data_IF_152863496314
#
_entry.id   IF_152863496314
#
_cell.length_a   1.000
_cell.length_b   1.000
_cell.length_c   1.000
_cell.angle_alpha   90.00
_cell.angle_beta   90.00
_cell.angle_gamma   90.00
#
_symmetry.space_group_name_H-M   'P 1'
#
loop_
_entity.id
_entity.type
_entity.pdbx_description
1 polymer ?
#
# COMPACT_ATOMS: atom_id res chain seq x y z
N UNK A 1 -8.00 -11.44 31.05
CA UNK A 1 -7.33 -10.77 29.79
C UNK A 1 -8.29 -11.96 28.64
N UNK A 2 -7.58 -10.60 27.74
CA UNK A 2 -8.18 -10.91 26.38
C UNK A 2 -7.43 -11.68 25.83
N UNK A 3 -8.26 -12.62 24.68
CA UNK A 3 -7.21 -13.35 24.01
C UNK A 3 -6.04 -12.61 22.99
N UNK A 4 -6.51 -11.42 22.98
CA UNK A 4 -5.59 -10.23 22.30
C UNK A 4 -4.30 -10.26 23.44
N UNK A 5 -4.85 -9.80 24.82
CA UNK A 5 -3.72 -9.58 25.23
C UNK A 5 -2.37 -10.41 25.52
N UNK A 6 -3.00 -11.96 25.11
CA UNK A 6 -2.29 -12.75 25.55
C UNK A 6 -1.45 -13.50 24.46
N UNK A 7 -1.96 -12.68 22.92
CA UNK A 7 -1.15 -12.99 21.86
C UNK A 7 0.08 -11.81 22.23
N UNK A 8 -0.42 -10.66 22.55
CA UNK A 8 0.80 -9.42 22.60
C UNK A 8 1.92 -10.19 23.58
N UNK A 9 1.33 -10.54 24.86
CA UNK A 9 2.77 -10.83 25.48
C UNK A 9 3.74 -12.18 24.77
N UNK A 10 2.63 -12.85 24.28
CA UNK A 10 3.60 -13.81 23.54
C UNK A 10 4.75 -13.51 22.80
N UNK A 11 4.29 -12.23 22.11
CA UNK A 11 4.99 -11.99 21.09
C UNK A 11 6.48 -11.18 21.20
N UNK A 12 5.93 -10.45 22.85
CA UNK A 12 6.80 -9.73 23.61
C UNK A 12 8.31 -10.37 24.11
N UNK A 13 7.58 -11.96 24.06
CA UNK A 13 8.58 -12.45 24.77
C UNK A 13 9.05 -13.06 24.12
N UNK A 14 9.49 -13.29 22.67
CA UNK A 14 9.68 -14.15 21.47
C UNK A 14 11.35 -13.49 21.56
N UNK A 15 12.61 -14.59 21.32
CA UNK A 15 13.09 -14.37 20.83
C UNK A 15 13.41 -13.12 19.64
N UNK A 16 14.30 -12.90 19.47
CA UNK A 16 14.65 -11.47 17.91
C UNK A 16 14.16 -12.78 16.21
N UNK A 17 15.35 -13.45 16.41
CA UNK A 17 14.88 -14.04 15.73
C UNK A 17 13.88 -14.93 15.50
N UNK A 18 12.89 -15.31 15.97
CA UNK A 18 11.64 -16.18 16.13
C UNK A 18 10.74 -14.38 15.84
N UNK A 19 10.88 -13.54 16.17
CA UNK A 19 10.03 -12.22 16.12
C UNK A 19 10.24 -11.82 14.72
N UNK A 20 11.42 -11.99 14.22
CA UNK A 20 11.35 -11.61 12.73
C UNK A 20 10.95 -12.39 11.62
N UNK A 21 10.64 -13.86 11.55
CA UNK A 21 10.02 -14.92 11.25
C UNK A 21 8.77 -14.92 11.32
N UNK A 22 8.02 -14.44 12.39
CA UNK A 22 6.64 -13.80 12.77
C UNK A 22 5.92 -12.31 11.89
N UNK A 23 7.37 -11.57 12.10
CA UNK A 23 6.72 -10.37 11.68
C UNK A 23 7.04 -10.45 9.45
N UNK A 24 7.92 -11.19 8.84
CA UNK A 24 8.11 -11.69 7.72
C UNK A 24 6.49 -12.26 7.26
N UNK A 25 6.35 -13.43 7.96
CA UNK A 25 4.73 -14.39 7.87
C UNK A 25 3.76 -13.27 8.11
N UNK A 26 3.49 -12.38 9.05
CA UNK A 26 2.47 -11.37 9.05
C UNK A 26 2.33 -10.48 7.95
N UNK A 27 3.67 -9.80 7.11
CA UNK A 27 3.69 -9.10 6.23
C UNK A 27 2.70 -9.97 4.96
N UNK A 28 3.06 -11.27 5.11
CA UNK A 28 2.78 -11.84 3.34
C UNK A 28 1.11 -12.40 3.69
N UNK A 29 1.03 -12.56 4.94
CA UNK A 29 -0.64 -12.64 5.49
C UNK A 29 -1.37 -11.08 4.99
N UNK A 30 -0.78 -10.00 5.29
CA UNK A 30 -1.32 -8.35 4.94
C UNK A 30 -1.23 -8.36 3.76
N UNK A 31 -0.43 -9.11 2.96
CA UNK A 31 -0.69 -8.60 1.27
C UNK A 31 -1.57 -9.64 0.66
N UNK A 32 -1.91 -11.02 1.22
CA UNK A 32 -2.71 -12.09 0.82
C UNK A 32 -4.09 -11.33 1.19
N UNK A 33 -4.35 -10.19 2.19
CA UNK A 33 -5.38 -9.88 2.20
C UNK A 33 -6.23 -8.39 1.59
N UNK A 34 -5.12 -7.95 1.30
CA UNK A 34 -4.69 -6.84 0.60
C UNK A 34 -5.69 -7.03 -0.81
N UNK A 35 -4.91 -8.24 -1.74
CA UNK A 35 -4.88 -8.97 -2.80
C UNK A 35 -6.75 -9.05 -2.65
N UNK A 36 -7.22 -9.93 -1.76
CA UNK A 36 -8.44 -10.33 -1.39
C UNK A 36 -9.51 -8.76 -1.02
N UNK A 37 -9.18 -7.83 -0.93
CA UNK A 37 -9.74 -6.54 -0.47
C UNK A 37 -9.74 -5.83 -1.88
N UNK A 38 -9.18 -5.57 -2.72
CA UNK A 38 -8.45 -5.71 -3.96
C UNK A 38 -9.75 -5.87 -4.57
N UNK A 39 -9.61 -7.64 -5.12
CA UNK A 39 -10.60 -7.96 -6.06
C UNK A 39 -11.80 -7.71 -5.70
N UNK A 40 -12.62 -7.54 -3.85
CA UNK A 40 -13.77 -7.14 -3.39
C UNK A 40 -13.76 -5.55 -3.71
N UNK A 41 -12.81 -4.46 -4.25
CA UNK A 41 -13.66 -3.52 -4.52
C UNK A 41 -13.31 -3.15 -5.85
N UNK A 42 -12.91 -4.07 -6.79
CA UNK A 42 -13.23 -4.55 -8.13
C UNK A 42 -14.62 -4.56 -8.54
N UNK A 43 -14.99 -5.81 -7.70
CA UNK A 43 -15.91 -6.77 -7.68
C UNK A 43 -17.45 -5.09 -7.70
N UNK A 44 -16.64 -4.27 -6.70
CA UNK A 44 -18.09 -3.40 -6.16
C UNK A 44 -17.89 -2.39 -7.19
N UNK A 45 -17.17 -2.04 -8.04
CA UNK A 45 -16.76 -1.10 -8.72
C UNK A 45 -16.41 0.20 -8.21
N UNK A 46 -15.55 -0.01 -6.73
CA UNK A 46 -15.15 0.97 -6.28
C UNK A 46 -14.08 1.82 -7.41
N UNK A 47 -13.16 0.82 -7.59
CA UNK A 47 -11.95 1.26 -8.92
C UNK A 47 -12.53 1.81 -9.98
N UNK A 48 -13.71 1.69 -10.19
CA UNK A 48 -14.74 2.02 -11.62
C UNK A 48 -14.10 3.49 -12.07
N UNK A 49 -13.88 4.56 -10.83
CA UNK A 49 -14.19 6.06 -10.78
C UNK A 49 -12.59 6.38 -11.23
N UNK A 50 -11.40 5.56 -10.47
CA UNK A 50 -10.05 5.18 -10.57
C UNK A 50 -9.84 5.16 -11.81
N UNK A 51 -10.18 4.27 -12.46
CA UNK A 51 -9.80 3.53 -14.40
C UNK A 51 -10.41 4.73 -15.04
N UNK A 52 -11.68 5.49 -14.76
CA UNK A 52 -12.46 6.08 -14.95
C UNK A 52 -11.37 7.79 -15.23
N UNK A 53 -10.93 8.02 -14.02
CA UNK A 53 -9.80 8.96 -14.29
C UNK A 53 -8.41 9.27 -14.87
N UNK A 54 -8.10 7.71 -14.58
CA UNK A 54 -6.65 6.95 -15.42
C UNK A 54 -6.73 7.26 -16.58
N UNK A 55 -7.91 7.09 -17.74
CA UNK A 55 -8.47 6.89 -19.12
C UNK A 55 -8.50 7.81 -19.14
N UNK A 56 -9.01 9.29 -18.52
CA UNK A 56 -9.42 10.82 -19.38
C UNK A 56 -8.05 11.20 -19.28
N UNK A 57 -6.65 11.09 -18.17
CA UNK A 57 -5.66 11.60 -18.04
C UNK A 57 -5.10 10.96 -19.01
N UNK A 58 -4.91 9.77 -19.39
CA UNK A 58 -4.39 9.18 -20.49
C UNK A 58 -4.70 9.73 -21.72
N UNK A 59 -5.85 10.11 -21.92
CA UNK A 59 -6.78 10.58 -23.53
C UNK A 59 -6.23 11.91 -23.38
N UNK A 60 -6.37 12.68 -22.49
CA UNK A 60 -5.66 14.20 -22.07
C UNK A 60 -4.53 14.14 -22.34
N UNK A 61 -3.28 13.32 -22.71
CA UNK A 61 -1.86 13.36 -22.83
C UNK A 61 -1.16 13.52 -22.23
N UNK A 62 -1.97 13.13 -20.79
CA UNK A 62 -0.91 13.72 -19.47
C UNK A 62 -0.23 12.75 -19.15
N UNK A 63 0.07 11.70 -19.83
CA UNK A 63 0.82 10.31 -19.47
C UNK A 63 2.61 10.79 -19.17
N UNK A 64 2.82 12.08 -20.02
CA UNK A 64 3.82 12.40 -19.97
C UNK A 64 4.94 13.29 -18.72
N UNK A 65 6.09 13.36 -18.71
CA UNK A 65 6.76 13.71 -17.47
C UNK A 65 7.03 15.01 -17.89
N UNK A 66 6.66 15.71 -18.78
CA UNK A 66 6.67 16.92 -19.50
C UNK A 66 5.95 18.13 -18.59
N UNK A 67 5.20 17.09 -17.64
CA UNK A 67 4.32 18.07 -16.54
C UNK A 67 5.54 18.52 -15.14
N UNK A 68 6.66 18.23 -15.18
CA UNK A 68 7.32 18.47 -14.38
C UNK A 68 7.84 19.79 -14.80
N UNK A 69 7.27 21.39 -14.54
CA UNK A 69 7.68 22.50 -14.78
C UNK A 69 8.84 22.67 -14.06
N UNK A 70 9.98 22.51 -15.44
CA UNK A 70 10.91 22.89 -15.80
C UNK A 70 11.85 24.26 -14.38
N UNK A 71 10.76 25.04 -14.17
CA UNK A 71 10.43 26.04 -13.14
C UNK A 71 10.94 25.76 -11.60
N UNK A 72 10.70 24.45 -10.93
CA UNK A 72 10.22 23.73 -9.78
C UNK A 72 11.78 23.85 -9.32
N UNK A 73 12.89 22.93 -10.82
CA UNK A 73 14.15 22.54 -10.67
C UNK A 73 15.22 23.98 -10.19
N UNK A 74 14.89 24.69 -10.36
CA UNK A 74 15.86 25.49 -10.63
C UNK A 74 15.77 26.63 -8.83
N UNK A 75 14.55 26.19 -7.65
CA UNK A 75 14.51 26.23 -6.42
C UNK A 75 15.04 25.43 -5.62
N UNK A 76 15.87 24.75 -6.03
CA UNK A 76 16.46 23.59 -4.82
C UNK A 76 18.00 23.87 -4.87
N UNK A 77 18.35 25.20 -4.64
CA UNK A 77 19.93 25.45 -4.14
C UNK A 77 20.44 24.24 -3.10
N UNK A 78 21.15 23.52 -3.67
CA UNK A 78 22.23 22.64 -2.07
C UNK A 78 23.63 23.89 -1.78
#
# INVERSE_FOLDING_TARGET
MSNLEQIEAAILSLPSSDFEKLRLWFLDLDYERWDEQIEQDIEEGKLEALAQDAIAEFEAGHWNLTGLDTGAIASFNI
#
